data_IF_836681831760
#
_entry.id   IF_836681831760
#
_cell.length_a   1.000
_cell.length_b   1.000
_cell.length_c   1.000
_cell.angle_alpha   90.00
_cell.angle_beta   90.00
_cell.angle_gamma   90.00
#
_symmetry.space_group_name_H-M   'P 1'
#
loop_
_entity.id
_entity.type
_entity.pdbx_description
1 polymer ?
#
# COMPACT_ATOMS: atom_id res chain seq x y z
N UNK A 1 4.17 28.58 -11.59
CA UNK A 1 4.22 29.30 -13.23
C UNK A 1 3.23 28.50 -13.98
N UNK A 2 2.27 29.72 -14.74
CA UNK A 2 0.99 29.49 -14.99
C UNK A 2 1.16 28.84 -16.32
N UNK A 3 -0.26 28.03 -16.87
CA UNK A 3 -0.46 27.75 -17.60
C UNK A 3 -1.10 28.53 -18.88
N UNK A 4 -0.53 28.02 -19.63
CA UNK A 4 -1.34 28.49 -21.07
C UNK A 4 -3.16 28.74 -21.40
N UNK A 5 -3.87 28.98 -21.77
CA UNK A 5 -5.31 28.60 -22.70
C UNK A 5 -5.36 27.10 -22.89
N UNK A 6 -4.43 26.54 -24.10
CA UNK A 6 -4.37 25.47 -24.83
C UNK A 6 -4.13 24.46 -23.74
N UNK A 7 -3.12 24.51 -22.35
CA UNK A 7 -2.66 23.63 -21.57
C UNK A 7 -4.24 23.27 -20.74
N UNK A 8 -4.65 24.23 -20.35
CA UNK A 8 -5.89 24.60 -19.52
C UNK A 8 -6.84 23.70 -19.91
N UNK A 9 -6.95 23.31 -21.89
CA UNK A 9 -8.26 23.18 -22.46
C UNK A 9 -7.77 21.53 -22.22
N UNK A 10 -6.69 21.02 -22.62
CA UNK A 10 -6.22 19.82 -22.45
C UNK A 10 -6.05 19.42 -20.96
N UNK A 11 -6.10 19.63 -20.02
CA UNK A 11 -6.50 19.59 -18.82
C UNK A 11 -7.89 19.20 -18.32
N UNK A 12 -8.76 19.88 -18.54
CA UNK A 12 -10.37 20.24 -18.79
C UNK A 12 -10.77 19.16 -19.21
N UNK A 13 -10.39 18.51 -20.35
CA UNK A 13 -10.58 17.50 -21.44
C UNK A 13 -10.86 16.21 -20.83
N UNK A 14 -9.72 16.39 -19.53
CA UNK A 14 -9.73 14.53 -18.87
C UNK A 14 -10.21 14.45 -18.28
N UNK A 15 -11.20 13.07 -18.56
CA UNK A 15 -11.93 12.66 -17.85
C UNK A 15 -11.67 11.80 -16.13
N UNK A 16 -12.24 11.18 -15.61
CA UNK A 16 -12.10 9.86 -14.55
C UNK A 16 -13.13 9.18 -14.41
N UNK A 17 -12.84 7.71 -14.67
CA UNK A 17 -14.27 7.18 -14.64
C UNK A 17 -13.78 5.53 -13.98
N UNK A 18 -14.84 5.23 -13.31
CA UNK A 18 -14.46 3.75 -12.43
C UNK A 18 -14.07 2.96 -13.74
N UNK A 19 -13.40 1.98 -13.44
CA UNK A 19 -13.00 1.12 -14.62
C UNK A 19 -14.26 -0.03 -14.63
N UNK A 20 -14.54 -0.72 -13.67
CA UNK A 20 -15.87 -1.80 -13.59
C UNK A 20 -17.44 -0.79 -14.09
N UNK A 21 -17.08 0.83 -14.05
CA UNK A 21 -18.63 1.69 -13.86
C UNK A 21 -19.03 1.22 -15.69
N UNK A 22 -18.17 0.66 -16.31
CA UNK A 22 -18.67 0.77 -17.56
C UNK A 22 -18.09 -0.13 -18.39
N UNK A 23 -18.49 -1.26 -19.40
CA UNK A 23 -17.77 -2.38 -20.32
C UNK A 23 -17.21 -2.13 -21.04
N UNK A 24 -17.25 -0.44 -21.50
CA UNK A 24 -16.14 0.05 -22.36
C UNK A 24 -14.67 0.13 -21.95
N UNK A 25 -14.91 0.13 -20.64
CA UNK A 25 -13.39 0.86 -20.00
C UNK A 25 -12.37 -0.53 -20.55
N UNK A 26 -13.02 -2.11 -20.24
CA UNK A 26 -11.93 -2.81 -20.28
C UNK A 26 -11.20 -3.46 -21.46
N UNK A 27 -12.47 -2.59 -22.69
CA UNK A 27 -11.17 -2.57 -24.11
C UNK A 27 -10.58 -1.36 -23.97
N UNK A 28 -10.60 -0.22 -24.03
CA UNK A 28 -9.72 0.72 -23.98
C UNK A 28 -8.81 0.72 -22.90
N UNK A 29 -8.27 -0.35 -22.32
CA UNK A 29 -7.30 -0.55 -21.26
C UNK A 29 -6.10 -1.54 -21.84
N UNK A 30 -6.59 -2.15 -22.80
CA UNK A 30 -6.06 -2.98 -23.47
C UNK A 30 -4.92 -2.35 -24.68
N UNK A 31 -5.21 -1.21 -24.82
CA UNK A 31 -4.18 -0.07 -25.39
C UNK A 31 -3.15 0.33 -24.25
N UNK A 32 -3.34 0.06 -23.12
CA UNK A 32 -2.45 0.69 -22.21
C UNK A 32 -1.22 -0.09 -22.21
N UNK A 33 -0.21 0.54 -22.11
CA UNK A 33 1.51 0.32 -22.14
C UNK A 33 2.13 1.18 -21.32
N UNK A 34 3.09 0.50 -20.27
CA UNK A 34 3.85 0.82 -19.60
C UNK A 34 5.18 -0.02 -19.54
N UNK A 35 6.43 0.71 -20.28
CA UNK A 35 7.56 -0.08 -20.25
C UNK A 35 8.40 -0.16 -19.64
N UNK A 36 8.45 0.52 -17.75
CA UNK A 36 9.17 0.63 -17.23
C UNK A 36 8.56 -0.18 -16.13
N UNK A 37 7.25 -0.65 -16.19
CA UNK A 37 6.69 -1.67 -15.65
C UNK A 37 5.64 -2.73 -15.73
N UNK A 38 6.10 -3.55 -16.58
CA UNK A 38 5.09 -4.31 -17.39
C UNK A 38 4.13 -5.22 -16.44
N UNK A 39 4.74 -5.45 -15.08
CA UNK A 39 3.35 -6.03 -14.03
C UNK A 39 2.09 -4.81 -13.78
N UNK A 40 2.34 -3.53 -14.03
CA UNK A 40 1.28 -2.76 -13.60
C UNK A 40 0.30 -2.85 -14.70
N UNK A 41 1.33 -2.65 -15.96
CA UNK A 41 0.00 -2.83 -17.64
C UNK A 41 -0.55 -4.36 -17.34
N UNK A 42 0.07 -5.48 -17.39
CA UNK A 42 -0.34 -6.72 -17.00
C UNK A 42 -1.91 -6.75 -15.65
N UNK A 43 -1.44 -6.17 -14.44
CA UNK A 43 -2.10 -6.07 -13.72
C UNK A 43 -3.34 -5.55 -14.09
N UNK A 44 -3.20 -4.43 -14.69
CA UNK A 44 -4.55 -3.44 -15.40
C UNK A 44 -5.69 -4.23 -16.23
N UNK A 45 -4.72 -4.99 -16.95
CA UNK A 45 -4.98 -5.72 -18.43
C UNK A 45 -5.96 -7.41 -17.88
N UNK A 46 -5.23 -7.66 -16.74
CA UNK A 46 -5.64 -9.25 -16.46
C UNK A 46 -6.66 -9.13 -15.20
N UNK A 47 -6.31 -8.36 -14.32
CA UNK A 47 -7.20 -8.17 -12.79
C UNK A 47 -7.75 -7.22 -12.61
N UNK A 48 -7.72 -5.85 -12.77
CA UNK A 48 -8.34 -5.07 -12.36
C UNK A 48 -9.65 -4.72 -12.31
N UNK A 49 -10.34 -5.59 -13.42
CA UNK A 49 -11.83 -4.97 -13.64
C UNK A 49 -12.32 -6.21 -12.42
N UNK A 50 -11.83 -7.22 -12.55
CA UNK A 50 -12.57 -8.30 -11.42
C UNK A 50 -11.81 -7.64 -10.15
N UNK A 51 -10.91 -7.17 -9.71
CA UNK A 51 -10.95 -6.40 -8.18
C UNK A 51 -11.87 -5.64 -8.04
N UNK A 52 -11.65 -4.89 -9.00
CA UNK A 52 -13.10 -3.37 -8.78
C UNK A 52 -14.78 -3.86 -8.83
N UNK A 53 -14.78 -4.76 -9.60
CA UNK A 53 -16.14 -5.62 -9.41
C UNK A 53 -17.17 -6.03 -8.24
N UNK A 54 -15.80 -6.47 -7.38
CA UNK A 54 -15.84 -7.28 -6.42
C UNK A 54 -15.47 -6.56 -5.23
N UNK A 55 -15.41 -4.69 -5.75
CA UNK A 55 -14.79 -3.99 -4.87
C UNK A 55 -13.75 -4.60 -3.50
N UNK A 56 -12.92 -5.41 -4.10
CA UNK A 56 -11.18 -5.70 -3.48
C UNK A 56 -10.60 -4.09 -3.66
N UNK A 57 -10.36 -3.88 -4.44
CA UNK A 57 -10.00 -2.60 -5.20
C UNK A 57 -10.06 -1.46 -6.14
N UNK A 58 -10.85 -0.27 -5.56
CA UNK A 58 -11.30 0.79 -6.54
C UNK A 58 -10.22 1.01 -7.83
N UNK A 59 -10.57 0.91 -9.19
CA UNK A 59 -9.46 1.09 -10.12
C UNK A 59 -10.48 2.15 -11.06
N UNK A 60 -9.28 3.56 -11.10
CA UNK A 60 -9.89 4.78 -12.43
C UNK A 60 -9.31 4.94 -13.18
N UNK A 61 -9.90 5.17 -14.17
CA UNK A 61 -9.24 5.36 -15.68
C UNK A 61 -8.94 6.71 -15.92
N UNK A 62 -8.46 7.72 -16.37
CA UNK A 62 -8.05 9.03 -16.90
C UNK A 62 -8.00 8.88 -18.48
N UNK A 63 -9.17 9.56 -19.17
CA UNK A 63 -9.10 9.54 -20.40
C UNK A 63 -9.08 10.86 -21.11
N UNK A 64 -8.39 11.14 -22.13
CA UNK A 64 -8.48 12.44 -22.99
C UNK A 64 -9.50 12.73 -23.80
N UNK A 65 -10.07 13.44 -24.36
CA UNK A 65 -11.30 14.10 -25.11
C UNK A 65 -11.48 12.70 -26.72
N UNK A 66 -10.61 11.96 -26.89
CA UNK A 66 -10.42 11.00 -27.73
C UNK A 66 -10.68 9.40 -27.15
N UNK A 67 -11.10 9.46 -25.83
CA UNK A 67 -11.37 8.13 -25.15
C UNK A 67 -10.57 7.26 -24.74
N UNK A 68 -8.78 7.82 -25.40
CA UNK A 68 -8.21 6.90 -24.81
C UNK A 68 -7.24 7.29 -23.49
N UNK A 69 -6.64 5.97 -23.12
CA UNK A 69 -6.10 6.06 -21.37
C UNK A 69 -5.33 6.69 -21.13
N UNK A 70 -5.15 7.30 -20.69
CA UNK A 70 -3.68 8.67 -19.98
C UNK A 70 -3.16 7.66 -18.83
N UNK A 71 -3.48 7.29 -17.96
CA UNK A 71 -3.24 7.25 -16.83
C UNK A 71 -4.42 6.26 -15.89
N UNK A 72 -3.92 5.43 -14.95
CA UNK A 72 -4.80 4.82 -13.94
C UNK A 72 -3.92 4.50 -12.64
N UNK A 73 -5.54 4.51 -11.62
CA UNK A 73 -4.71 4.66 -10.22
C UNK A 73 -5.80 3.61 -9.41
N UNK A 74 -5.85 3.17 -8.36
CA UNK A 74 -6.29 2.31 -7.68
C UNK A 74 -6.35 3.21 -6.20
N UNK A 75 -7.53 2.54 -5.76
CA UNK A 75 -7.72 3.45 -3.77
C UNK A 75 -7.93 1.93 -3.34
N UNK A 76 -7.95 1.95 -2.16
CA UNK A 76 -8.25 0.95 -1.19
C UNK A 76 -8.17 1.28 0.25
N UNK A 77 -9.40 0.96 0.76
CA UNK A 77 -8.85 1.70 2.67
C UNK A 77 -7.95 0.75 3.33
N UNK A 78 -7.35 1.13 4.50
CA UNK A 78 -6.14 0.56 4.98
C UNK A 78 -6.42 1.32 6.61
N UNK A 79 -5.29 0.30 6.56
CA UNK A 79 -4.73 0.95 8.24
C UNK A 79 -3.80 1.10 8.99
N UNK A 80 -3.51 1.76 9.50
CA UNK A 80 -1.62 2.58 10.13
C UNK A 80 -2.00 1.86 11.86
N UNK A 81 -0.85 1.87 12.41
CA UNK A 81 -1.14 1.50 13.72
C UNK A 81 0.68 2.18 14.48
N UNK A 82 0.14 2.98 15.30
CA UNK A 82 1.41 3.61 16.64
C UNK A 82 2.19 2.80 17.08
N UNK A 83 1.60 1.69 17.36
CA UNK A 83 2.79 0.52 17.68
C UNK A 83 2.16 -0.99 17.57
N UNK A 84 2.93 -1.83 17.31
CA UNK A 84 2.42 -3.69 17.62
C UNK A 84 2.79 -4.38 18.73
N UNK A 85 2.31 -4.44 19.70
CA UNK A 85 2.65 -5.13 21.09
C UNK A 85 2.42 -6.38 20.58
N UNK A 86 3.38 -7.19 21.01
CA UNK A 86 4.05 -8.54 20.66
C UNK A 86 2.67 -9.42 21.61
N UNK A 87 1.93 -9.77 20.71
CA UNK A 87 0.90 -11.20 21.33
C UNK A 87 1.57 -12.01 22.49
N UNK A 88 0.68 -11.91 23.60
CA UNK A 88 1.26 -12.76 24.55
C UNK A 88 1.66 -14.58 24.14
N UNK A 89 1.14 -15.04 23.09
CA UNK A 89 1.36 -16.19 22.38
C UNK A 89 2.75 -16.35 21.66
N UNK A 90 3.18 -15.11 21.56
CA UNK A 90 4.63 -14.43 21.20
C UNK A 90 5.43 -15.09 22.35
N UNK A 91 5.03 -14.42 23.09
CA UNK A 91 5.70 -14.15 24.35
C UNK A 91 6.20 -15.75 24.96
N UNK A 92 4.98 -16.80 24.85
CA UNK A 92 4.73 -17.81 25.39
C UNK A 92 5.78 -18.41 24.28
N UNK A 93 5.87 -18.70 22.83
CA UNK A 93 6.02 -19.42 22.00
C UNK A 93 8.13 -19.26 22.42
N UNK A 94 8.43 -17.54 22.69
CA UNK A 94 9.91 -17.47 23.22
C UNK A 94 10.25 -18.44 24.22
N UNK A 95 9.66 -18.21 25.30
CA UNK A 95 9.53 -18.72 26.19
C UNK A 95 9.73 -20.38 26.50
N UNK A 96 8.81 -20.97 25.68
CA UNK A 96 8.98 -22.29 25.26
C UNK A 96 10.33 -22.81 24.77
N UNK A 97 10.79 -22.16 23.39
CA UNK A 97 11.52 -21.92 22.68
C UNK A 97 13.03 -21.92 23.70
N UNK A 98 13.17 -20.68 24.57
CA UNK A 98 14.02 -20.78 25.28
C UNK A 98 14.23 -22.05 26.49
N UNK A 99 13.30 -22.62 26.88
CA UNK A 99 13.02 -23.76 27.86
C UNK A 99 13.82 -24.87 27.23
N UNK A 100 12.91 -25.39 25.77
CA UNK A 100 13.60 -26.28 25.18
C UNK A 100 15.21 -26.53 25.26
N UNK A 101 15.86 -24.73 24.34
CA UNK A 101 17.27 -25.48 24.68
C UNK A 101 17.95 -25.30 25.12
N UNK A 102 17.47 -24.97 26.38
CA UNK A 102 17.99 -25.31 28.19
C UNK A 102 17.86 -26.74 28.19
N UNK A 103 17.00 -27.07 28.14
CA UNK A 103 16.65 -28.68 28.20
C UNK A 103 17.57 -29.84 27.36
N UNK A 104 17.96 -29.19 26.78
CA UNK A 104 18.21 -29.85 25.28
C UNK A 104 19.98 -29.74 25.59
N UNK A 105 20.58 -28.72 26.23
CA UNK A 105 21.85 -28.51 26.51
C UNK A 105 22.04 -28.54 28.23
N UNK A 106 21.00 -29.39 28.85
CA UNK A 106 21.41 -29.65 30.27
C UNK A 106 21.94 -31.47 29.89
N UNK A 107 23.11 -31.58 30.20
CA UNK A 107 23.97 -32.54 30.87
C UNK A 107 23.31 -33.66 31.61
N UNK A 108 22.43 -33.12 32.55
CA UNK A 108 21.85 -34.28 33.86
C UNK A 108 20.75 -34.77 33.12
N UNK A 109 20.20 -34.81 31.92
CA UNK A 109 18.52 -35.30 31.41
C UNK A 109 19.43 -35.87 30.36
N UNK A 110 18.67 -37.38 30.16
CA UNK A 110 19.53 -38.73 29.21
C UNK A 110 18.88 -38.38 27.47
N UNK A 111 19.86 -38.77 26.80
CA UNK A 111 19.78 -38.58 25.39
C UNK A 111 18.32 -38.83 24.92
N UNK A 112 17.76 -39.85 25.52
CA UNK A 112 16.14 -40.51 25.10
C UNK A 112 15.39 -39.13 25.13
N UNK A 113 15.56 -38.59 26.22
CA UNK A 113 14.29 -37.44 26.49
C UNK A 113 14.71 -35.83 25.79
N UNK A 114 16.16 -36.01 25.30
CA UNK A 114 16.63 -34.76 24.85
C UNK A 114 16.20 -34.95 23.01
N UNK A 115 16.19 -35.90 22.49
CA UNK A 115 15.37 -36.44 21.33
C UNK A 115 14.29 -35.84 20.96
N UNK A 116 13.18 -36.30 22.18
CA UNK A 116 12.11 -35.49 22.32
C UNK A 116 12.18 -34.38 22.65
N UNK A 117 12.46 -33.52 23.17
CA UNK A 117 13.04 -32.04 22.75
C UNK A 117 13.29 -31.12 21.49
N UNK A 118 14.12 -31.73 20.53
CA UNK A 118 14.88 -31.89 19.88
C UNK A 118 13.06 -32.26 18.12
N UNK A 119 12.74 -32.78 18.62
CA UNK A 119 11.64 -33.07 17.75
C UNK A 119 10.74 -31.78 18.17
N UNK A 120 9.87 -31.56 19.10
CA UNK A 120 9.52 -30.32 19.81
C UNK A 120 9.73 -29.01 19.13
N UNK A 121 10.98 -28.96 19.22
CA UNK A 121 12.10 -27.55 18.76
C UNK A 121 11.82 -27.31 17.21
N UNK A 122 11.76 -28.68 16.69
CA UNK A 122 11.00 -28.45 14.87
C UNK A 122 10.24 -28.14 14.81
N UNK A 123 9.36 -29.14 15.66
CA UNK A 123 7.89 -28.54 15.65
C UNK A 123 7.33 -27.31 15.46
N UNK A 124 8.15 -26.48 16.98
CA UNK A 124 8.17 -24.63 16.59
C UNK A 124 8.87 -24.31 15.74
N UNK A 125 9.50 -24.44 15.29
CA UNK A 125 10.04 -23.65 14.14
C UNK A 125 9.69 -23.83 12.89
N UNK A 126 9.16 -25.29 12.50
CA UNK A 126 8.18 -25.22 11.14
C UNK A 126 7.06 -25.19 11.38
N UNK A 127 6.30 -24.61 12.43
CA UNK A 127 5.18 -24.26 12.61
C UNK A 127 3.86 -25.57 12.36
N UNK A 128 4.36 -26.77 12.05
CA UNK A 128 3.83 -27.71 11.63
C UNK A 128 4.07 -29.04 12.85
N UNK A 129 2.81 -29.50 13.38
CA UNK A 129 2.81 -30.80 14.17
C UNK A 129 2.95 -29.97 15.32
N UNK A 130 2.86 -28.82 15.72
CA UNK A 130 2.86 -28.44 17.53
C UNK A 130 1.13 -28.67 17.71
N UNK A 131 1.28 -29.10 18.82
CA UNK A 131 -0.56 -29.67 19.55
C UNK A 131 -0.48 -29.04 21.08
N UNK A 132 -1.52 -28.99 21.13
CA UNK A 132 -1.65 -28.87 22.77
C UNK A 132 -1.32 -29.87 23.62
N UNK A 133 -1.26 -31.20 22.97
CA UNK A 133 -0.71 -32.34 23.69
C UNK A 133 1.00 -32.32 23.98
N UNK A 134 1.35 -32.04 22.55
CA UNK A 134 3.17 -32.33 22.49
C UNK A 134 3.32 -31.45 23.80
N UNK A 135 2.82 -30.19 24.12
CA UNK A 135 3.60 -29.06 25.06
C UNK A 135 2.97 -30.04 26.23
N UNK A 136 1.52 -29.88 26.70
CA UNK A 136 1.24 -30.49 28.00
C UNK A 136 2.35 -31.66 28.54
N UNK A 137 2.47 -32.32 27.56
CA UNK A 137 3.90 -33.58 27.70
C UNK A 137 5.19 -32.75 28.75
N UNK A 138 5.37 -31.79 27.93
CA UNK A 138 6.67 -31.44 28.08
C UNK A 138 6.54 -30.08 29.49
N UNK A 139 5.97 -29.68 29.24
CA UNK A 139 6.11 -28.30 30.29
C UNK A 139 4.34 -28.48 31.42
N UNK A 140 4.87 -27.89 32.22
CA UNK A 140 3.66 -27.44 33.20
C UNK A 140 3.18 -26.09 33.08
N UNK A 141 1.59 -26.16 33.59
CA UNK A 141 0.88 -24.63 33.62
C UNK A 141 1.71 -23.62 34.37
N UNK A 142 2.87 -23.96 35.58
CA UNK A 142 3.50 -23.06 36.27
C UNK A 142 4.95 -22.21 35.11
N UNK A 143 5.27 -23.36 34.23
CA UNK A 143 6.25 -23.13 33.11
C UNK A 143 5.67 -22.08 32.24
N UNK A 144 4.29 -22.65 31.58
CA UNK A 144 3.77 -21.93 30.13
C UNK A 144 2.78 -21.79 30.58
N UNK A 145 1.83 -20.27 30.00
CA UNK A 145 0.38 -20.79 29.63
C UNK A 145 -0.13 -21.11 28.29
N UNK A 146 -0.34 -22.45 27.76
CA UNK A 146 -0.72 -23.46 26.69
C UNK A 146 -0.96 -22.78 25.97
N UNK A 147 -2.71 -22.45 27.07
CA UNK A 147 -3.80 -21.51 26.24
C UNK A 147 -3.66 -20.22 25.08
N UNK A 148 -2.56 -19.51 25.96
CA UNK A 148 -2.07 -18.21 24.80
C UNK A 148 -1.64 -18.78 23.78
N UNK A 149 -0.95 -19.75 23.38
CA UNK A 149 -0.62 -20.16 22.63
C UNK A 149 -1.23 -20.49 21.14
N UNK A 150 -2.34 -21.07 21.39
CA UNK A 150 -3.73 -21.47 21.03
C UNK A 150 -4.58 -20.91 20.54
N UNK A 151 -5.07 -19.27 21.77
CA UNK A 151 -5.55 -18.26 20.92
C UNK A 151 -5.43 -17.51 20.40
N UNK A 152 -6.06 -18.28 19.03
CA UNK A 152 -5.70 -17.38 17.58
C UNK A 152 -4.75 -16.79 17.56
N UNK A 153 -4.46 -15.89 16.07
CA UNK A 153 -3.22 -15.17 15.78
C UNK A 153 -3.73 -13.54 16.11
N UNK A 154 -4.31 -13.22 17.36
CA UNK A 154 -4.51 -11.68 17.62
C UNK A 154 -3.44 -10.91 18.16
N UNK A 155 -2.93 -9.94 16.68
CA UNK A 155 -2.28 -8.77 16.78
C UNK A 155 -2.80 -8.04 18.15
N UNK A 156 -2.66 -7.41 19.01
CA UNK A 156 -2.63 -5.93 19.80
C UNK A 156 -1.96 -5.10 19.18
N UNK A 157 -2.76 -4.01 18.85
CA UNK A 157 -1.73 -2.79 18.42
C UNK A 157 -1.95 -1.59 19.01
N UNK A 158 -1.53 -0.22 19.24
CA UNK A 158 -1.85 0.69 19.97
C UNK A 158 -3.33 1.03 19.42
N UNK A 159 -2.88 2.32 18.91
CA UNK A 159 -3.37 3.31 18.53
C UNK A 159 -3.68 2.87 16.94
N UNK A 160 -4.92 2.69 16.01
CA UNK A 160 -5.43 2.31 14.97
C UNK A 160 -6.17 3.63 14.33
N UNK A 161 -5.30 4.00 13.13
CA UNK A 161 -5.49 5.37 12.36
C UNK A 161 -5.86 4.52 11.06
N UNK A 162 -6.88 4.99 10.91
CA UNK A 162 -7.65 5.10 9.35
C UNK A 162 -7.03 5.16 7.84
N UNK A 163 -6.79 5.22 6.80
CA UNK A 163 -6.32 5.32 5.66
C UNK A 163 -6.96 4.95 4.49
N UNK A 164 -6.55 5.61 2.97
CA UNK A 164 -6.70 5.56 1.97
C UNK A 164 -5.45 4.70 1.32
N UNK A 165 -5.00 3.68 1.11
CA UNK A 165 -4.08 3.47 0.30
C UNK A 165 -4.29 3.55 -1.36
N UNK A 166 -3.16 4.29 -1.85
CA UNK A 166 -2.79 4.43 -3.52
C UNK A 166 -1.82 3.12 -3.67
N UNK A 167 -2.84 2.56 -4.00
CA UNK A 167 -2.03 0.47 -4.84
C UNK A 167 -1.58 1.11 -5.82
N UNK A 168 -2.27 1.67 -6.64
CA UNK A 168 -1.59 1.97 -8.27
C UNK A 168 -1.29 3.33 -8.71
N UNK A 169 -0.46 3.50 -9.35
CA UNK A 169 -0.34 4.80 -9.81
C UNK A 169 0.47 4.94 -11.16
N UNK A 170 -0.04 4.90 -12.42
CA UNK A 170 0.86 4.64 -13.46
C UNK A 170 0.49 5.31 -14.59
N UNK A 171 1.15 5.75 -14.98
CA UNK A 171 1.01 6.76 -16.46
C UNK A 171 0.85 5.55 -18.09
N UNK A 172 -0.25 5.84 -18.74
CA UNK A 172 0.09 5.30 -20.19
C UNK A 172 1.28 5.76 -20.76
N UNK A 173 2.84 5.06 -21.05
CA UNK A 173 3.84 5.66 -22.22
C UNK A 173 3.44 5.76 -22.97
N UNK A 174 1.84 5.22 -24.05
CA UNK A 174 1.73 5.85 -25.09
C UNK A 174 0.89 7.38 -25.02
N UNK A 175 0.95 7.81 -24.17
CA UNK A 175 0.27 8.98 -23.55
C UNK A 175 1.49 10.39 -23.84
N UNK A 176 2.66 9.71 -23.32
CA UNK A 176 3.76 10.39 -23.09
C UNK A 176 4.47 11.33 -23.87
N UNK A 177 4.49 10.99 -25.27
CA UNK A 177 4.62 11.87 -26.24
C UNK A 177 4.14 13.37 -26.53
N UNK A 178 2.53 12.74 -26.33
CA UNK A 178 1.66 14.10 -26.18
C UNK A 178 1.90 15.41 -25.16
N UNK A 179 1.89 14.31 -24.07
CA UNK A 179 2.10 15.25 -22.80
C UNK A 179 3.54 16.21 -22.89
N UNK A 180 4.46 15.71 -23.62
CA UNK A 180 5.87 16.55 -23.71
C UNK A 180 5.58 17.58 -24.44
N UNK A 181 5.09 17.23 -25.37
CA UNK A 181 4.76 18.36 -26.79
C UNK A 181 3.82 19.43 -26.15
N UNK A 182 3.66 19.30 -25.20
CA UNK A 182 2.71 20.61 -24.27
C UNK A 182 3.38 21.32 -23.77
N UNK A 183 4.74 20.96 -22.96
CA UNK A 183 5.57 21.66 -22.48
C UNK A 183 4.61 21.94 -21.14
N UNK A 184 3.96 21.14 -20.15
CA UNK A 184 3.28 21.55 -18.77
C UNK A 184 4.56 21.84 -18.35
N UNK A 185 4.37 22.82 -17.23
CA UNK A 185 5.51 23.28 -16.07
C UNK A 185 5.41 22.49 -14.86
N UNK A 186 4.52 21.04 -15.02
CA UNK A 186 4.54 19.57 -13.92
C UNK A 186 4.28 18.61 -14.63
N UNK A 187 4.82 17.54 -13.90
CA UNK A 187 4.55 16.09 -14.39
C UNK A 187 3.08 16.05 -14.70
N UNK A 188 2.61 15.32 -15.44
CA UNK A 188 1.49 14.28 -15.55
C UNK A 188 0.86 13.81 -14.10
N UNK A 189 1.63 12.99 -13.36
CA UNK A 189 1.34 12.14 -12.03
C UNK A 189 0.72 13.11 -11.10
N UNK A 190 1.49 14.33 -11.00
CA UNK A 190 1.35 15.01 -10.37
C UNK A 190 -0.32 16.04 -10.37
N UNK A 191 -0.42 16.47 -11.49
CA UNK A 191 -1.78 16.39 -12.08
C UNK A 191 -3.03 15.92 -11.74
N UNK A 192 -2.50 13.99 -11.58
CA UNK A 192 -4.09 13.15 -11.74
C UNK A 192 -4.07 13.44 -10.56
N UNK A 193 -2.83 13.52 -9.40
CA UNK A 193 -2.98 13.11 -8.15
C UNK A 193 -4.07 14.51 -7.65
N UNK A 194 -3.39 15.52 -7.86
CA UNK A 194 -4.30 16.20 -7.35
C UNK A 194 -5.54 16.76 -7.80
N UNK A 195 -5.83 16.73 -9.16
CA UNK A 195 -6.92 17.24 -9.93
C UNK A 195 -7.90 15.60 -9.93
N UNK A 196 -7.29 14.35 -9.52
CA UNK A 196 -8.09 13.45 -9.54
C UNK A 196 -8.56 12.47 -8.53
N UNK A 197 -6.96 12.25 -7.84
CA UNK A 197 -7.28 11.00 -6.52
C UNK A 197 -7.61 11.93 -5.21
N UNK A 198 -7.02 13.11 -5.29
CA UNK A 198 -7.89 13.76 -3.84
C UNK A 198 -9.03 14.47 -3.91
N UNK A 199 -10.22 14.52 -4.75
CA UNK A 199 -11.30 15.04 -5.14
C UNK A 199 -12.08 13.27 -5.01
N UNK A 200 -11.87 12.05 -4.96
CA UNK A 200 -11.94 10.89 -4.54
C UNK A 200 -12.08 10.74 -3.40
N UNK A 201 -10.59 11.21 -2.77
CA UNK A 201 -10.43 10.73 -1.30
C UNK A 201 -11.52 12.01 -0.41
N UNK A 202 -11.53 13.16 -0.85
CA UNK A 202 -12.38 14.61 -0.24
C UNK A 202 -13.94 13.47 -0.51
N UNK A 203 -14.19 13.38 -1.65
CA UNK A 203 -15.99 12.71 -1.35
C UNK A 203 -15.96 11.00 -0.47
N UNK A 204 -14.48 10.29 -0.25
CA UNK A 204 -14.92 9.19 0.42
C UNK A 204 -15.15 10.28 1.92
N UNK A 205 -14.27 11.58 2.35
CA UNK A 205 -14.04 12.15 3.74
C UNK A 205 -15.59 12.65 3.93
N UNK A 206 -16.46 12.71 3.59
CA UNK A 206 -17.73 13.16 3.25
C UNK A 206 -18.84 11.84 4.08
N UNK A 207 -18.11 10.86 3.90
CA UNK A 207 -18.76 9.53 4.09
C UNK A 207 -18.00 8.84 5.46
N UNK A 208 -16.89 9.04 5.49
CA UNK A 208 -16.29 7.93 6.30
C UNK A 208 -15.04 8.96 6.71
N UNK A 209 -14.38 9.02 7.77
CA UNK A 209 -13.53 9.53 8.56
C UNK A 209 -11.87 8.95 8.18
N UNK A 210 -11.55 9.31 7.44
CA UNK A 210 -10.26 8.57 7.05
C UNK A 210 -8.53 9.24 6.97
N UNK A 211 -7.88 9.11 8.45
CA UNK A 211 -6.96 10.55 8.62
C UNK A 211 -5.78 10.69 7.88
N UNK A 212 -5.40 9.34 6.66
CA UNK A 212 -4.12 9.27 6.28
C UNK A 212 -4.37 8.98 4.89
N UNK A 213 -3.41 9.21 4.20
CA UNK A 213 -3.58 8.90 2.64
C UNK A 213 -1.99 8.23 2.47
N UNK A 214 -1.98 6.92 1.68
CA UNK A 214 -0.62 6.11 2.12
C UNK A 214 -0.36 5.16 0.44
N UNK A 215 0.87 5.27 0.71
CA UNK A 215 1.61 4.65 -0.65
C UNK A 215 2.20 3.69 -0.15
N UNK A 216 2.83 2.53 -1.11
CA UNK A 216 4.36 1.97 -1.10
C UNK A 216 5.12 2.37 -2.36
N UNK A 217 5.91 3.18 -1.86
CA UNK A 217 6.63 3.41 -3.24
C UNK A 217 7.67 2.49 -3.72
N UNK A 218 7.51 1.55 -4.73
CA UNK A 218 8.47 0.71 -5.04
C UNK A 218 9.87 1.18 -6.19
N UNK A 219 10.51 2.43 -5.40
CA UNK A 219 12.03 2.63 -5.80
C UNK A 219 12.98 1.69 -5.87
N UNK A 220 13.47 0.73 -7.00
CA UNK A 220 14.81 0.83 -7.19
C UNK A 220 15.97 1.13 -7.68
N UNK A 221 15.73 2.68 -7.92
CA UNK A 221 16.44 3.51 -8.44
C UNK A 221 17.67 3.55 -6.94
N UNK A 222 18.46 3.93 -7.12
CA UNK A 222 19.98 4.35 -6.29
C UNK A 222 19.97 5.84 -5.87
N UNK A 223 18.99 6.75 -6.61
CA UNK A 223 18.56 7.75 -6.72
C UNK A 223 17.36 8.76 -5.72
N UNK A 224 16.55 7.18 -5.03
CA UNK A 224 15.14 7.44 -4.58
C UNK A 224 14.37 8.43 -5.29
N UNK A 225 14.66 8.40 -6.89
CA UNK A 225 14.03 9.31 -7.93
C UNK A 225 12.53 9.24 -7.78
N UNK A 226 11.71 8.09 -7.43
CA UNK A 226 10.36 7.60 -7.36
C UNK A 226 9.74 8.63 -5.83
N UNK A 227 10.46 7.85 -4.89
CA UNK A 227 10.62 8.64 -3.58
C UNK A 227 10.35 10.15 -3.32
N UNK A 228 11.26 10.65 -3.88
CA UNK A 228 11.84 11.90 -4.14
C UNK A 228 10.01 12.72 -4.82
N UNK A 229 9.91 12.23 -5.40
CA UNK A 229 8.87 12.67 -6.47
C UNK A 229 7.21 12.86 -5.12
N UNK A 230 7.15 11.39 -4.70
CA UNK A 230 5.82 11.50 -3.62
C UNK A 230 6.74 12.48 -2.57
N UNK A 231 7.46 12.54 -1.94
CA UNK A 231 7.96 13.96 -1.59
C UNK A 231 7.52 15.21 -1.63
N UNK A 232 7.51 15.28 -2.96
CA UNK A 232 7.24 16.64 -3.98
C UNK A 232 5.84 16.76 -3.53
N UNK A 233 5.09 15.39 -3.49
CA UNK A 233 3.61 15.46 -3.87
C UNK A 233 3.19 15.65 -1.98
N UNK A 234 4.04 15.78 -1.39
CA UNK A 234 3.72 16.06 0.39
C UNK A 234 3.48 14.76 1.47
N UNK A 235 3.85 13.68 0.72
CA UNK A 235 4.26 12.28 1.56
C UNK A 235 5.13 12.38 2.33
N UNK A 236 5.33 11.91 3.02
CA UNK A 236 6.54 11.38 4.51
C UNK A 236 6.88 10.29 4.66
N UNK A 237 8.16 9.74 4.61
CA UNK A 237 9.04 8.77 4.59
C UNK A 237 8.99 8.33 6.16
N UNK A 238 8.28 9.07 7.45
CA UNK A 238 8.66 8.88 8.71
C UNK A 238 7.94 7.41 9.40
N UNK A 239 9.40 7.12 10.28
CA UNK A 239 8.48 5.43 10.80
C UNK A 239 7.80 5.46 12.57
N UNK A 240 6.82 7.01 12.17
CA UNK A 240 6.07 7.12 13.49
C UNK A 240 4.76 6.07 13.25
N UNK A 241 4.88 5.49 12.19
CA UNK A 241 3.35 4.42 11.97
C UNK A 241 3.69 3.38 11.15
N UNK A 242 3.14 1.84 12.01
CA UNK A 242 3.16 0.67 11.20
C UNK A 242 2.42 0.50 10.19
N UNK A 243 2.35 -0.47 9.31
CA UNK A 243 1.91 -1.11 8.31
C UNK A 243 2.33 -2.43 7.83
N UNK A 244 1.00 -2.82 7.61
CA UNK A 244 1.08 -4.36 6.70
C UNK A 244 1.85 -4.10 5.61
N UNK A 245 3.00 -4.33 5.49
CA UNK A 245 3.77 -4.19 3.94
C UNK A 245 3.76 -5.60 3.50
N UNK A 246 3.32 -5.72 2.33
CA UNK A 246 3.04 -6.50 1.03
C UNK A 246 3.82 -6.97 1.01
N UNK A 247 3.76 -8.71 0.87
CA UNK A 247 4.90 -9.84 0.57
C UNK A 247 5.60 -9.44 -0.57
N UNK A 248 4.38 -9.18 -1.70
CA UNK A 248 5.40 -8.77 -3.21
C UNK A 248 6.28 -7.87 -3.25
N UNK A 249 6.19 -6.96 -2.39
CA UNK A 249 7.55 -6.02 -2.58
C UNK A 249 8.23 -5.39 -1.37
N UNK A 250 9.36 -5.90 -1.23
CA UNK A 250 10.51 -6.84 -0.58
C UNK A 250 11.27 -4.97 -0.39
N UNK A 251 10.85 -4.35 -1.48
CA UNK A 251 11.83 -2.95 -1.79
C UNK A 251 11.23 -1.92 -1.51
N UNK A 252 9.73 -1.96 -1.29
CA UNK A 252 8.98 -0.66 -1.13
C UNK A 252 8.82 -0.15 -0.04
N UNK A 253 8.76 1.11 -0.14
CA UNK A 253 8.75 2.58 1.02
C UNK A 253 7.67 2.91 1.33
N UNK A 254 7.13 2.62 2.59
CA UNK A 254 6.13 3.26 3.16
C UNK A 254 6.57 4.56 3.06
N UNK A 255 5.25 5.09 2.47
CA UNK A 255 5.32 6.97 2.49
C UNK A 255 3.43 7.31 2.65
N UNK A 256 3.39 8.16 3.79
CA UNK A 256 2.25 8.74 4.12
C UNK A 256 1.87 9.94 4.27
N UNK A 257 0.82 10.67 3.98
CA UNK A 257 0.44 12.54 4.82
C UNK A 257 -1.17 12.27 5.56
N UNK A 258 -0.86 13.03 6.11
CA UNK A 258 -2.63 13.26 6.59
C UNK A 258 -2.97 14.21 6.02
N UNK A 259 -4.71 13.62 5.91
CA UNK A 259 -5.99 13.85 5.09
C UNK A 259 -6.34 15.32 5.62
N UNK A 260 -5.74 16.05 6.75
CA UNK A 260 -6.48 17.26 7.06
C UNK A 260 -5.75 18.71 5.90
N UNK A 261 -4.99 18.43 5.13
CA UNK A 261 -4.28 19.29 4.86
C UNK A 261 -4.24 19.75 3.35
N UNK A 262 -4.71 18.32 2.80
CA UNK A 262 -4.76 18.02 1.60
C UNK A 262 -5.84 19.03 0.58
N UNK A 263 -6.73 19.41 0.80
CA UNK A 263 -7.87 21.03 0.15
C UNK A 263 -6.36 21.76 -0.14
N UNK A 264 -6.15 21.90 1.46
CA UNK A 264 -4.91 23.49 1.44
C UNK A 264 -4.39 23.48 0.45
N UNK A 265 -3.38 21.85 0.60
CA UNK A 265 -2.46 21.62 -0.64
C UNK A 265 -2.80 21.24 -2.18
N UNK A 266 -3.46 21.08 -2.37
CA UNK A 266 -4.41 20.93 -3.69
C UNK A 266 -4.61 22.74 -4.15
N UNK A 267 -5.63 23.34 -3.57
CA UNK A 267 -5.40 24.61 -3.57
C UNK A 267 -4.15 25.20 -3.96
N UNK A 268 -3.07 25.54 -3.24
CA UNK A 268 -2.10 25.74 -3.65
C UNK A 268 -1.54 25.33 -4.92
N UNK A 269 -1.28 23.95 -4.93
CA UNK A 269 -0.80 23.57 -6.22
C UNK A 269 -1.61 24.20 -7.55
N UNK A 270 -2.79 24.23 -7.35
CA UNK A 270 -3.59 25.05 -8.85
C UNK A 270 -3.48 26.87 -8.42
N UNK A 271 -3.59 27.34 -7.85
CA UNK A 271 -2.65 28.44 -7.82
C UNK A 271 -2.13 29.15 -8.62
N UNK A 272 -1.19 28.43 -8.99
CA UNK A 272 0.16 28.08 -10.24
C UNK A 272 -0.62 28.02 -11.91
N UNK A 273 -1.95 27.24 -11.87
CA UNK A 273 -2.38 27.26 -12.82
C UNK A 273 -3.42 27.88 -13.33
N UNK A 274 -3.50 29.34 -12.76
CA UNK A 274 -4.47 30.37 -13.24
C UNK A 274 -3.20 31.22 -14.43
N UNK A 275 -4.25 30.99 -15.88
CA UNK A 275 -3.79 31.88 -17.58
C UNK A 275 -3.36 32.93 -17.15
N UNK A 276 -2.58 33.70 -17.39
CA UNK A 276 -2.24 35.56 -17.43
C UNK A 276 -3.56 35.68 -18.52
N UNK A 277 -4.48 36.03 -17.43
CA UNK A 277 -5.60 37.37 -18.50
C UNK A 277 -4.66 38.65 -18.81
N UNK A 278 -3.50 38.52 -18.35
CA UNK A 278 -2.81 40.42 -18.71
C UNK A 278 -2.54 40.39 -20.09
N UNK A 279 -2.79 39.72 -21.39
CA UNK A 279 -2.39 40.00 -22.55
C UNK A 279 -3.79 39.91 -23.34
N UNK A 280 -4.55 40.78 -23.02
CA UNK A 280 -5.80 41.66 -24.04
C UNK A 280 -5.18 42.89 -24.60
#
# INVERSE_FOLDING_TARGET
MKITEEQKKVLDSFSCERLAGKLENMRIVEDFYNSRNPQLEQNLKDKAYEEDENNTTAYYVIKDEEGSVVFYFSLKCGMLYDKIVEADQYQQLRKIYNLLIKRITDKSISEDKKEGFKELLESLRSKKGLTRESLECVFSADEVTIDEIFKGNQRHVGKTYSGVEIVHFCINDGYREKWEALNMPQRLGSIIFWKFIIPQVECLLEIVVCEYIFLFAADLSEDESLVNYYRELGFTDSLVHHVAIPLYDLACKFMHQETNQLIEKQKRFFEDFNPDFSEK
#
